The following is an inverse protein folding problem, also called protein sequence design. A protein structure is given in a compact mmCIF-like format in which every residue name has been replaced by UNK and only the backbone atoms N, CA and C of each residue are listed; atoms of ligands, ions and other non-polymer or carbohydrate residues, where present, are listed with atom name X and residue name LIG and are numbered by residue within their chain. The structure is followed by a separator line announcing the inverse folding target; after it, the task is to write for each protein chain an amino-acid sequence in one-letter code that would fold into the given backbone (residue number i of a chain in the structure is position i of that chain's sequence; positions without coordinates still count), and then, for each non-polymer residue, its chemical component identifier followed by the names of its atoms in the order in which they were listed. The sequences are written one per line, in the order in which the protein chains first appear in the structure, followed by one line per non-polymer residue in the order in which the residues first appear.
data_IF_445949086318
#
_entry.id   IF_445949086318
#
_cell.length_a   1.000
_cell.length_b   1.000
_cell.length_c   1.000
_cell.angle_alpha   90.00
_cell.angle_beta   90.00
_cell.angle_gamma   90.00
#
_symmetry.space_group_name_H-M   'P 1'
#
loop_
_entity.id
_entity.type
_entity.pdbx_description
1 polymer ?
#
# COMPACT_ATOMS: atom_id res chain seq x y z
N UNK A 1 20.82 -2.90 6.69
CA UNK A 1 20.69 -3.47 5.55
C UNK A 1 19.85 -3.09 4.56
N UNK A 2 20.34 -2.21 3.48
CA UNK A 2 19.31 -1.31 2.41
C UNK A 2 18.16 -2.15 2.02
N UNK A 3 17.10 -1.73 2.31
CA UNK A 3 15.79 -2.20 1.89
C UNK A 3 15.62 -1.58 0.55
N UNK A 4 16.00 -0.58 -0.01
CA UNK A 4 15.56 0.31 -1.00
C UNK A 4 17.10 0.07 -2.03
N UNK A 5 16.93 -0.30 -3.22
CA UNK A 5 17.59 -0.22 -4.13
C UNK A 5 18.04 1.50 -4.59
N UNK A 6 19.14 1.42 -5.08
CA UNK A 6 19.42 2.61 -5.63
C UNK A 6 18.42 3.28 -6.57
N UNK A 7 18.88 4.94 -6.53
CA UNK A 7 18.18 5.60 -7.72
C UNK A 7 18.95 4.85 -9.16
N UNK A 8 17.52 4.98 -10.16
CA UNK A 8 17.33 3.85 -11.36
C UNK A 8 17.48 2.77 -10.87
N UNK A 9 17.29 1.99 -10.15
CA UNK A 9 17.41 0.47 -10.23
C UNK A 9 15.31 0.19 -9.67
N UNK A 10 15.42 -0.58 -10.73
CA UNK A 10 13.91 -1.16 -10.14
C UNK A 10 13.78 -1.82 -8.65
N UNK A 11 13.08 -1.64 -7.73
CA UNK A 11 12.31 -1.82 -6.55
C UNK A 11 11.03 -2.85 -6.92
N UNK A 12 10.95 -4.42 -5.99
CA UNK A 12 9.90 -5.37 -6.06
C UNK A 12 8.83 -5.16 -5.07
N UNK A 13 7.47 -3.97 -5.05
CA UNK A 13 6.60 -4.33 -4.50
C UNK A 13 5.72 -5.57 -4.36
N UNK A 14 5.11 -5.61 -3.21
CA UNK A 14 4.05 -6.81 -3.10
C UNK A 14 2.96 -6.19 -2.03
N UNK A 15 1.53 -6.17 -2.34
CA UNK A 15 0.76 -6.08 -1.49
C UNK A 15 -0.29 -7.35 -1.43
N UNK A 16 -0.57 -7.55 -0.14
CA UNK A 16 -1.34 -8.90 -0.01
C UNK A 16 -2.95 -8.20 1.15
N UNK A 17 -3.43 -8.17 0.21
CA UNK A 17 -4.89 -7.81 0.45
C UNK A 17 -5.93 -9.47 0.79
N UNK A 18 -6.04 -9.91 2.11
CA UNK A 18 -6.54 -11.18 2.15
C UNK A 18 -7.60 -10.63 3.11
N UNK A 19 -8.95 -11.13 2.83
CA UNK A 19 -10.16 -10.72 4.11
C UNK A 19 -9.70 -9.16 4.71
N UNK A 20 -9.39 -8.97 5.93
CA UNK A 20 -9.31 -7.71 6.77
C UNK A 20 -7.64 -7.35 6.83
N UNK A 21 -6.75 -8.76 6.51
CA UNK A 21 -5.11 -8.08 6.85
C UNK A 21 -4.83 -8.02 5.66
N UNK A 22 -4.15 -6.71 5.66
CA UNK A 22 -2.98 -6.17 4.37
C UNK A 22 -1.57 -6.83 4.93
N UNK A 23 -0.75 -6.53 4.22
CA UNK A 23 0.39 -6.74 4.20
C UNK A 23 1.08 -5.81 2.95
N UNK A 24 2.41 -4.79 3.06
CA UNK A 24 3.22 -4.53 2.43
C UNK A 24 4.45 -4.94 2.31
N UNK A 25 5.06 -5.44 1.31
CA UNK A 25 6.14 -5.92 1.10
C UNK A 25 6.87 -4.79 0.01
N UNK A 26 8.53 -4.88 0.26
CA UNK A 26 9.59 -4.27 -0.11
C UNK A 26 10.84 -5.00 -0.58
N UNK A 27 10.82 -5.39 -1.77
CA UNK A 27 12.54 -6.31 -2.09
C UNK A 27 12.22 -7.43 -1.08
N UNK A 28 11.17 -8.23 -1.11
CA UNK A 28 11.33 -9.27 -0.43
C UNK A 28 10.91 -9.58 0.70
N UNK A 29 11.03 -8.41 2.04
CA UNK A 29 10.72 -8.17 3.12
C UNK A 29 9.25 -7.38 3.59
N UNK A 30 9.12 -7.92 4.96
CA UNK A 30 7.69 -7.23 5.05
C UNK A 30 7.68 -5.93 5.99
N UNK A 31 7.24 -5.08 5.44
CA UNK A 31 7.75 -3.61 5.92
C UNK A 31 6.50 -3.25 7.30
N UNK A 32 5.42 -3.66 6.52
CA UNK A 32 4.21 -3.82 7.70
C UNK A 32 2.88 -4.51 7.44
N UNK A 33 2.53 -4.71 8.34
CA UNK A 33 0.81 -5.41 8.52
C UNK A 33 -0.26 -4.46 9.12
N UNK A 34 -1.33 -4.67 8.60
CA UNK A 34 -2.70 -4.23 9.35
C UNK A 34 -3.97 -4.87 9.53
N UNK A 35 -4.82 -4.70 10.03
CA UNK A 35 -6.11 -4.75 10.17
C UNK A 35 -6.79 -4.05 8.97
N UNK A 36 -7.54 -4.11 8.41
CA UNK A 36 -8.43 -3.26 7.33
C UNK A 36 -9.94 -2.70 8.73
N UNK A 37 -9.99 -2.04 8.72
CA UNK A 37 -11.24 -1.29 9.55
C UNK A 37 -11.30 -1.31 11.22
N UNK A 38 -9.94 -2.20 11.64
CA UNK A 38 -9.70 -2.32 13.20
C UNK A 38 -9.41 -0.60 13.89
N UNK A 39 -10.16 -0.82 14.93
CA UNK A 39 -9.79 0.70 15.61
C UNK A 39 -8.18 1.32 15.98
N UNK A 40 -7.81 0.50 16.03
CA UNK A 40 -6.11 1.15 15.73
C UNK A 40 -5.96 1.93 14.38
N UNK A 41 -6.74 1.36 13.27
CA UNK A 41 -6.48 1.65 12.17
C UNK A 41 -7.15 2.74 12.04
N UNK A 42 -8.61 3.20 12.61
CA UNK A 42 -9.21 4.09 12.59
C UNK A 42 -8.52 5.46 13.57
N UNK A 43 -7.81 5.12 14.28
CA UNK A 43 -7.75 6.17 15.13
C UNK A 43 -6.28 6.67 14.63
N UNK A 44 -5.84 6.03 14.01
CA UNK A 44 -4.43 6.42 13.37
C UNK A 44 -5.49 7.37 12.08
N UNK A 45 -6.11 6.91 11.18
CA UNK A 45 -6.53 7.64 10.40
C UNK A 45 -7.21 8.81 10.79
N UNK A 46 -8.06 8.89 11.85
CA UNK A 46 -8.43 10.37 12.56
C UNK A 46 -6.68 11.69 13.07
N UNK A 47 -5.52 11.34 13.05
CA UNK A 47 -4.31 11.63 13.55
C UNK A 47 -4.33 11.98 12.12
N UNK A 48 -4.45 11.60 10.77
CA UNK A 48 -3.94 11.69 9.71
C UNK A 48 -4.52 13.14 8.93
N UNK A 49 -3.74 12.96 7.55
CA UNK A 49 -4.29 13.93 6.41
C UNK A 49 -5.59 13.73 6.36
N UNK A 50 -5.94 12.71 6.23
CA UNK A 50 -7.11 11.90 5.76
C UNK A 50 -8.21 11.91 6.51
N UNK A 51 -8.10 12.53 7.66
CA UNK A 51 -9.54 12.54 8.79
C UNK A 51 -10.32 13.19 8.27
N UNK A 52 -10.79 14.33 7.64
CA UNK A 52 -11.85 15.28 7.10
C UNK A 52 -12.17 14.48 5.54
N UNK A 53 -11.65 13.23 5.20
CA UNK A 53 -12.24 12.75 3.79
C UNK A 53 -13.64 11.58 4.26
N UNK A 54 -14.71 11.99 3.68
CA UNK A 54 -15.87 10.99 4.61
C UNK A 54 -15.60 10.12 3.83
N UNK A 55 -15.10 9.27 3.16
CA UNK A 55 -15.06 8.16 2.75
C UNK A 55 -13.39 6.90 1.96
N UNK A 56 -13.10 8.03 2.92
CA UNK A 56 -11.59 6.90 2.86
C UNK A 56 -11.88 5.46 3.62
N UNK A 57 -10.79 5.45 3.25
CA UNK A 57 -10.84 3.86 3.60
C UNK A 57 -12.10 2.90 4.43
N UNK A 58 -13.14 3.23 3.17
CA UNK A 58 -14.75 2.74 3.79
C UNK A 58 -15.24 1.47 2.97
N UNK A 59 -14.40 1.58 1.85
CA UNK A 59 -14.84 0.77 0.54
C UNK A 59 -14.56 -0.54 0.76
N UNK A 60 -14.60 -1.84 0.73
CA UNK A 60 -14.95 -3.00 0.77
C UNK A 60 -13.80 -3.88 -0.70
N UNK A 61 -13.86 -3.09 -1.53
CA UNK A 61 -13.29 -3.21 -2.67
C UNK A 61 -13.11 -1.80 -3.68
N UNK A 62 -12.24 -2.28 -4.59
CA UNK A 62 -11.82 -0.62 -5.62
C UNK A 62 -10.88 -1.33 -6.81
N UNK A 63 -10.13 -0.16 -7.56
CA UNK A 63 -9.15 -0.49 -8.33
C UNK A 63 -8.12 -0.13 -7.68
N UNK A 64 -6.94 -0.72 -8.45
CA UNK A 64 -5.76 -0.86 -8.13
C UNK A 64 -5.15 0.81 -9.16
N UNK A 65 -4.76 1.73 -8.55
CA UNK A 65 -4.23 2.81 -8.91
C UNK A 65 -2.70 3.28 -8.64
N UNK A 66 -2.11 3.54 -10.06
CA UNK A 66 -0.88 3.52 -10.09
C UNK A 66 -0.50 5.22 -10.23
N UNK A 67 0.34 5.72 -9.15
CA UNK A 67 0.64 6.95 -8.89
C UNK A 67 2.29 7.81 -9.59
N UNK A 68 2.28 8.80 -10.18
CA UNK A 68 3.20 9.23 -10.38
C UNK A 68 3.30 10.98 -10.90
N UNK A 69 3.16 11.44 -9.28
CA UNK A 69 2.78 12.73 -9.62
C UNK A 69 3.87 13.79 -9.07
N UNK A 70 5.29 12.72 -8.89
CA UNK A 70 6.85 13.41 -9.09
C UNK A 70 7.64 13.28 -9.44
N UNK A 71 7.43 13.37 -10.78
CA UNK A 71 8.47 13.01 -11.70
C UNK A 71 8.09 11.66 -12.79
N UNK A 72 9.34 11.46 -13.42
CA UNK A 72 9.60 9.78 -13.88
C UNK A 72 9.42 8.68 -13.20
N UNK A 73 8.20 7.87 -13.61
CA UNK A 73 8.16 6.64 -12.88
C UNK A 73 8.56 5.30 -13.87
N UNK A 74 8.54 4.42 -13.78
CA UNK A 74 9.07 2.95 -14.31
C UNK A 74 8.30 2.27 -13.30
N UNK A 75 7.02 1.44 -14.43
CA UNK A 75 6.49 0.29 -13.97
C UNK A 75 6.96 -0.48 -14.94
N UNK A 76 7.03 -2.22 -14.10
CA UNK A 76 7.05 -3.11 -14.56
C UNK A 76 6.77 -4.83 -14.29
N UNK A 77 6.01 -5.62 -15.01
CA UNK A 77 5.76 -6.77 -14.28
C UNK A 77 4.59 -6.48 -13.07
N UNK A 78 3.63 -5.80 -13.74
CA UNK A 78 2.33 -5.81 -12.80
C UNK A 78 1.88 -6.81 -13.35
N UNK A 79 1.21 -7.77 -12.06
CA UNK A 79 0.25 -8.77 -12.02
C UNK A 79 -0.41 -8.61 -10.87
N UNK A 80 -1.25 -9.35 -11.16
CA UNK A 80 -2.78 -9.49 -10.24
C UNK A 80 -3.30 -10.62 -9.63
N UNK A 81 -3.43 -11.49 -8.73
CA UNK A 81 -4.05 -12.89 -8.70
C UNK A 81 -4.76 -12.57 -7.33
N UNK A 82 -6.49 -12.74 -7.80
CA UNK A 82 -7.43 -13.17 -6.87
C UNK A 82 -6.96 -14.15 -5.68
N UNK A 83 -7.46 -13.68 -4.71
CA UNK A 83 -7.12 -14.92 -3.45
C UNK A 83 -8.78 -15.51 -3.05
#
# INVERSE_FOLDING_TARGET
MKLLNPFGQFNQVKIISKDNHIEHWLNGQKLLEYEYGSEEMKALIGQSKFKDMPYFAKASSGRVGLQGDHGEVWYKNIRIRKL
#
